data_IF_558081450022
#
_entry.id   IF_558081450022
#
_cell.length_a   1.000
_cell.length_b   1.000
_cell.length_c   1.000
_cell.angle_alpha   90.00
_cell.angle_beta   90.00
_cell.angle_gamma   90.00
#
_symmetry.space_group_name_H-M   'P 1'
#
loop_
_entity.id
_entity.type
_entity.pdbx_description
1 polymer ?
#
# COMPACT_ATOMS: atom_id res chain seq x y z
N UNK A 1 -17.28 -19.73 32.89
CA UNK A 1 -17.18 -17.95 33.07
C UNK A 1 -16.08 -17.85 31.83
N UNK A 2 -16.72 -17.25 30.96
CA UNK A 2 -15.83 -16.62 29.70
C UNK A 2 -16.14 -15.00 29.89
N UNK A 3 -14.50 -15.02 30.34
CA UNK A 3 -14.33 -13.15 30.68
C UNK A 3 -14.30 -12.52 28.77
N UNK A 4 -15.51 -12.02 28.86
CA UNK A 4 -15.34 -11.60 27.41
C UNK A 4 -14.79 -10.22 27.77
N UNK A 5 -13.60 -9.91 26.96
CA UNK A 5 -12.47 -8.73 27.30
C UNK A 5 -13.24 -7.72 25.89
N UNK A 6 -14.36 -6.90 25.86
CA UNK A 6 -14.99 -6.21 24.82
C UNK A 6 -13.16 -4.40 24.83
N UNK A 7 -12.64 -5.02 23.67
CA UNK A 7 -11.65 -3.49 23.43
C UNK A 7 -12.24 -3.24 22.91
N UNK A 8 -12.44 -1.34 22.83
CA UNK A 8 -12.86 -0.34 22.09
C UNK A 8 -11.92 -0.94 20.51
N UNK A 9 -12.77 -0.86 19.09
CA UNK A 9 -12.40 -1.05 18.15
C UNK A 9 -12.51 0.25 17.25
N UNK A 10 -11.15 0.50 16.83
CA UNK A 10 -11.14 1.66 15.84
C UNK A 10 -11.26 1.66 14.69
N UNK A 11 -11.85 2.10 13.47
CA UNK A 11 -11.40 2.13 12.17
C UNK A 11 -10.70 3.60 11.43
N UNK A 12 -9.97 3.29 10.65
CA UNK A 12 -9.62 4.12 9.42
C UNK A 12 -10.72 4.17 8.44
N UNK A 13 -11.35 5.09 8.59
CA UNK A 13 -12.01 5.60 6.60
C UNK A 13 -11.54 6.76 6.07
N UNK A 14 -11.33 6.29 4.88
CA UNK A 14 -10.77 6.84 3.58
C UNK A 14 -11.87 7.81 2.72
N UNK A 15 -11.80 9.02 1.93
CA UNK A 15 -12.99 9.43 1.30
C UNK A 15 -12.41 10.73 0.33
N UNK A 16 -12.17 10.54 -0.87
CA UNK A 16 -11.90 11.52 -2.18
C UNK A 16 -11.98 12.54 -2.10
N UNK A 17 -13.79 12.51 -1.67
CA UNK A 17 -14.32 14.07 -2.08
C UNK A 17 -15.35 14.41 -1.02
N UNK A 18 -16.25 15.45 -0.59
CA UNK A 18 -16.52 15.53 0.56
C UNK A 18 -17.48 14.98 0.31
N UNK A 19 -18.52 14.98 -1.39
CA UNK A 19 -19.74 14.50 -1.45
C UNK A 19 -20.15 12.83 -1.48
N UNK A 20 -18.99 11.91 -1.49
CA UNK A 20 -18.90 10.63 -1.38
C UNK A 20 -18.92 10.36 -0.02
N UNK A 21 -18.88 8.99 -0.44
CA UNK A 21 -19.47 8.39 1.22
C UNK A 21 -17.71 7.85 1.77
N UNK A 22 -18.12 7.91 3.31
CA UNK A 22 -16.06 7.31 3.51
C UNK A 22 -16.34 5.62 3.49
N UNK A 23 -15.15 5.58 2.72
CA UNK A 23 -14.93 3.75 3.14
C UNK A 23 -14.20 3.46 3.78
N UNK A 24 -14.22 2.14 4.85
CA UNK A 24 -13.44 1.41 5.86
C UNK A 24 -12.43 1.11 4.88
N UNK A 25 -11.23 1.59 5.61
CA UNK A 25 -10.03 1.00 4.77
C UNK A 25 -9.70 -0.39 6.22
N UNK A 26 -9.57 -0.13 7.33
CA UNK A 26 -8.91 -0.87 8.49
C UNK A 26 -9.55 -0.90 9.47
N UNK A 27 -9.61 -1.97 10.21
CA UNK A 27 -10.35 -1.79 11.59
C UNK A 27 -9.31 -2.62 12.75
N UNK A 28 -8.72 -1.76 13.79
CA UNK A 28 -7.68 -2.21 14.99
C UNK A 28 -8.46 -2.07 15.99
N UNK A 29 -7.98 -3.20 17.02
CA UNK A 29 -8.33 -2.82 18.48
C UNK A 29 -6.93 -2.05 19.17
N UNK A 30 -7.27 -1.65 20.09
CA UNK A 30 -6.22 -0.97 20.79
C UNK A 30 -5.06 -2.20 21.63
N UNK A 31 -5.07 -2.96 21.15
CA UNK A 31 -4.19 -3.89 21.76
C UNK A 31 -3.00 -4.03 21.48
N UNK A 32 -2.01 -3.63 22.68
CA UNK A 32 -0.73 -3.68 22.09
C UNK A 32 0.27 -5.25 21.15
N UNK A 33 1.06 -4.85 20.50
CA UNK A 33 1.76 -6.05 19.74
C UNK A 33 2.98 -5.80 20.48
N UNK A 34 3.72 -6.78 20.54
CA UNK A 34 4.82 -6.92 20.64
C UNK A 34 5.31 -7.61 18.95
N UNK A 35 6.62 -7.35 19.53
CA UNK A 35 7.62 -7.61 18.35
C UNK A 35 7.51 -9.22 17.33
N UNK A 36 7.28 -10.22 18.44
CA UNK A 36 6.82 -11.91 17.91
C UNK A 36 5.35 -11.64 17.23
N UNK A 37 4.81 -10.87 17.68
CA UNK A 37 3.08 -10.92 16.97
C UNK A 37 3.29 -10.59 15.67
N UNK A 38 4.32 -9.74 15.06
CA UNK A 38 4.71 -9.14 13.67
C UNK A 38 5.61 -9.95 12.92
N UNK A 39 6.34 -10.41 14.02
CA UNK A 39 6.73 -11.96 12.99
C UNK A 39 6.23 -12.90 12.72
N UNK A 40 4.94 -13.06 13.44
CA UNK A 40 3.84 -14.12 12.98
C UNK A 40 2.85 -13.71 11.79
N UNK A 41 2.68 -12.28 11.69
CA UNK A 41 1.46 -11.52 10.76
C UNK A 41 2.79 -11.83 9.58
N UNK A 42 4.01 -10.93 9.65
CA UNK A 42 4.61 -11.71 8.51
C UNK A 42 4.96 -12.93 7.78
N UNK A 43 5.26 -13.57 8.60
CA UNK A 43 5.20 -15.14 8.11
C UNK A 43 4.28 -15.40 7.27
N UNK A 44 2.89 -15.35 7.96
CA UNK A 44 1.47 -15.69 7.23
C UNK A 44 1.11 -15.01 6.01
N UNK A 45 1.72 -13.59 6.12
CA UNK A 45 1.48 -12.65 4.80
C UNK A 45 2.54 -13.15 3.66
N UNK A 46 3.48 -13.60 3.79
CA UNK A 46 4.81 -13.59 2.96
C UNK A 46 4.63 -14.81 2.50
N UNK A 47 4.44 -15.96 3.07
CA UNK A 47 4.22 -17.44 2.66
C UNK A 47 3.02 -18.06 2.39
N UNK A 48 1.54 -17.28 2.63
CA UNK A 48 0.40 -18.05 2.60
C UNK A 48 0.34 -18.08 0.99
N UNK A 49 0.03 -18.86 0.42
CA UNK A 49 -0.59 -19.10 -1.02
C UNK A 49 -1.80 -18.33 -1.28
N UNK A 50 -2.50 -18.54 0.03
CA UNK A 50 -3.89 -17.63 -0.11
C UNK A 50 -4.18 -16.47 -0.22
N UNK A 51 -3.33 -15.52 0.51
CA UNK A 51 -2.88 -14.01 0.18
C UNK A 51 -2.49 -13.85 -1.17
N UNK A 52 -3.14 -12.50 -1.47
CA UNK A 52 -2.74 -11.84 -3.15
C UNK A 52 -1.09 -11.42 -2.78
N UNK A 53 -0.95 -10.98 -1.76
CA UNK A 53 0.80 -10.57 -1.78
C UNK A 53 1.87 -11.72 -2.39
N UNK A 54 0.86 -13.17 -2.38
CA UNK A 54 2.01 -13.94 -2.74
C UNK A 54 1.99 -14.24 -4.44
N UNK A 55 0.79 -13.86 -4.91
CA UNK A 55 0.49 -14.46 -5.92
C UNK A 55 0.55 -13.26 -7.18
N UNK A 56 0.51 -12.03 -6.75
CA UNK A 56 0.91 -10.89 -7.76
C UNK A 56 1.88 -9.31 -6.75
N UNK A 57 2.41 -8.51 -7.52
CA UNK A 57 3.52 -7.82 -7.29
C UNK A 57 2.84 -6.32 -7.04
N UNK A 58 2.81 -5.73 -5.96
CA UNK A 58 2.09 -4.74 -5.65
C UNK A 58 3.20 -3.64 -5.24
N UNK A 59 2.99 -2.64 -5.64
CA UNK A 59 4.33 -1.24 -5.10
C UNK A 59 3.90 -0.37 -4.99
N UNK A 60 3.28 0.60 -3.87
CA UNK A 60 2.94 2.11 -3.94
C UNK A 60 3.78 2.61 -3.44
N UNK A 61 4.03 3.84 -4.27
CA UNK A 61 4.75 5.68 -3.59
C UNK A 61 4.66 6.55 -3.63
N UNK A 62 4.52 6.86 -2.66
CA UNK A 62 3.79 8.27 -2.29
C UNK A 62 5.23 9.18 -3.86
N UNK A 63 4.07 10.32 -3.83
CA UNK A 63 4.13 11.39 -4.77
C UNK A 63 4.47 12.51 -4.16
N UNK A 64 6.10 13.07 -3.60
CA UNK A 64 6.14 14.36 -2.62
C UNK A 64 6.24 15.89 -3.66
N UNK A 65 5.92 16.45 -2.65
CA UNK A 65 6.27 17.63 -3.60
C UNK A 65 6.86 18.85 -2.24
N UNK A 66 7.76 19.38 -2.33
CA UNK A 66 8.64 20.51 -1.55
C UNK A 66 9.94 19.72 -1.95
N UNK A 67 11.03 20.29 -1.30
CA UNK A 67 12.49 20.16 -1.27
C UNK A 67 12.86 20.30 0.27
N UNK A 68 14.04 19.62 0.42
CA UNK A 68 14.58 19.50 2.59
C UNK A 68 14.41 20.45 3.02
N UNK A 69 14.11 21.87 2.22
CA UNK A 69 13.57 23.00 3.39
C UNK A 69 12.26 23.84 3.47
N UNK A 70 11.53 23.01 2.52
CA UNK A 70 9.77 23.54 2.20
C UNK A 70 9.12 22.12 3.39
N UNK A 71 8.13 22.63 3.25
CA UNK A 71 6.68 21.17 3.88
C UNK A 71 6.98 20.13 2.97
N UNK A 72 6.78 19.01 3.35
CA UNK A 72 6.78 17.47 2.15
C UNK A 72 5.55 17.49 2.37
N UNK A 73 5.26 17.68 0.97
CA UNK A 73 3.75 17.43 1.19
C UNK A 73 3.19 16.14 -0.06
N UNK A 74 2.51 15.56 0.57
CA UNK A 74 2.03 14.19 -0.45
C UNK A 74 1.16 14.58 -1.63
N UNK A 75 1.34 14.20 -2.77
CA UNK A 75 0.61 15.14 -3.70
C UNK A 75 -0.19 13.77 -4.64
N UNK A 76 -0.09 13.19 -4.57
CA UNK A 76 -0.42 11.21 -5.00
C UNK A 76 0.59 10.25 -4.90
N UNK A 77 0.68 9.38 -5.78
CA UNK A 77 1.28 8.17 -5.55
C UNK A 77 1.47 7.46 -7.04
N UNK A 78 2.38 6.71 -7.05
CA UNK A 78 2.52 5.33 -8.20
C UNK A 78 2.16 3.98 -7.86
N UNK A 79 1.57 3.76 -8.27
CA UNK A 79 0.66 2.47 -7.63
C UNK A 79 0.58 1.35 -8.62
N UNK A 80 1.60 0.07 -8.66
CA UNK A 80 1.61 -1.19 -9.63
C UNK A 80 0.80 -2.36 -9.31
N UNK A 81 -0.13 -2.13 -10.02
CA UNK A 81 -1.42 -3.40 -10.21
C UNK A 81 -1.70 -3.81 -11.38
N UNK A 82 -0.95 -5.17 -10.56
CA UNK A 82 -1.06 -6.35 -11.74
C UNK A 82 0.11 -5.74 -12.62
N UNK A 83 -0.36 -5.62 -14.48
CA UNK A 83 0.39 -5.00 -15.61
C UNK A 83 0.67 -3.94 -15.75
N UNK A 84 -0.43 -3.18 -14.69
CA UNK A 84 -0.27 -1.60 -15.16
C UNK A 84 0.51 -0.54 -14.05
N UNK A 85 1.28 0.14 -14.27
CA UNK A 85 1.81 1.53 -13.64
C UNK A 85 0.43 2.76 -13.98
N UNK A 86 0.12 2.77 -12.09
CA UNK A 86 -1.36 4.23 -12.55
C UNK A 86 -0.54 5.42 -11.27
N UNK A 87 -0.83 6.71 -11.66
CA UNK A 87 -0.33 7.66 -11.30
C UNK A 87 -1.78 7.96 -10.57
N UNK A 88 -2.00 8.14 -9.27
CA UNK A 88 -3.38 8.59 -8.81
C UNK A 88 -2.42 10.16 -8.54
N UNK A 89 -3.22 11.22 -8.44
CA UNK A 89 -3.16 12.62 -8.32
C UNK A 89 -4.50 13.60 -8.33
N UNK A 90 -4.31 13.86 -7.09
CA UNK A 90 -5.95 14.66 -7.40
C UNK A 90 -7.25 13.60 -7.02
N UNK A 91 -6.79 12.53 -6.91
CA UNK A 91 -8.37 11.95 -7.11
C UNK A 91 -8.80 10.68 -8.04
N UNK A 92 -8.15 11.10 -9.40
CA UNK A 92 -7.78 10.52 -10.39
C UNK A 92 -6.45 9.22 -10.30
N UNK A 93 -6.73 8.49 -10.96
CA UNK A 93 -5.90 7.44 -11.34
C UNK A 93 -5.26 7.37 -13.09
N UNK A 94 -4.69 7.45 -13.24
CA UNK A 94 -4.27 7.44 -14.87
C UNK A 94 -3.03 6.63 -14.94
N UNK A 95 -3.21 5.89 -15.94
CA UNK A 95 -2.26 4.69 -16.34
C UNK A 95 -0.93 4.84 -16.79
N UNK A 96 0.21 5.78 -16.79
CA UNK A 96 1.44 5.73 -17.25
C UNK A 96 2.20 4.99 -17.67
N UNK A 97 2.17 3.83 -17.41
CA UNK A 97 2.82 2.74 -18.05
C UNK A 97 2.41 1.03 -17.67
N UNK A 98 2.50 0.28 -18.86
CA UNK A 98 1.92 -0.63 -19.33
C UNK A 98 3.18 -2.07 -19.28
N UNK A 99 3.15 -2.94 -18.54
CA UNK A 99 3.97 -4.14 -18.78
C UNK A 99 2.86 -5.25 -19.48
N UNK A 100 4.04 -5.37 -20.70
CA UNK A 100 4.11 -6.64 -21.56
C UNK A 100 5.06 -7.91 -21.62
N UNK A 101 6.20 -7.27 -21.10
CA UNK A 101 7.43 -8.69 -21.23
C UNK A 101 7.96 -8.22 -19.70
N UNK A 102 8.67 -8.88 -19.16
CA UNK A 102 9.48 -9.22 -17.90
C UNK A 102 10.15 -8.06 -17.56
N UNK A 103 10.83 -8.02 -18.33
CA UNK A 103 11.70 -6.65 -18.80
C UNK A 103 11.29 -5.34 -18.26
N UNK A 104 10.05 -4.93 -19.22
CA UNK A 104 9.43 -3.49 -19.09
C UNK A 104 9.18 -3.84 -17.38
N UNK A 105 8.63 -4.80 -16.57
CA UNK A 105 8.91 -4.96 -14.81
C UNK A 105 9.94 -4.32 -14.59
N UNK A 106 10.60 -4.87 -14.36
CA UNK A 106 12.40 -4.36 -14.03
C UNK A 106 12.16 -3.17 -14.58
N UNK A 107 12.32 -2.74 -15.94
CA UNK A 107 12.33 -1.49 -16.48
C UNK A 107 11.27 -0.12 -15.46
N UNK A 108 9.99 -0.61 -15.23
CA UNK A 108 9.24 -0.09 -13.97
C UNK A 108 9.84 0.01 -12.61
N UNK A 109 9.95 -0.99 -12.10
CA UNK A 109 10.65 -0.76 -10.60
C UNK A 109 11.95 -0.13 -10.43
N UNK A 110 12.56 -0.15 -11.59
CA UNK A 110 14.06 0.50 -11.91
C UNK A 110 13.30 2.01 -11.63
N UNK A 111 12.45 2.62 -12.94
CA UNK A 111 12.33 3.82 -13.16
C UNK A 111 11.00 4.48 -11.85
N UNK A 112 9.90 4.03 -11.15
CA UNK A 112 8.89 4.50 -10.51
C UNK A 112 9.20 4.02 -8.98
N UNK A 113 9.95 3.00 -8.57
CA UNK A 113 9.82 2.67 -7.45
C UNK A 113 11.96 2.89 -6.74
N UNK A 114 12.41 3.27 -8.07
CA UNK A 114 14.25 2.96 -7.67
C UNK A 114 14.81 1.64 -7.02
N UNK A 115 13.88 0.94 -7.10
CA UNK A 115 14.22 -0.69 -6.87
C UNK A 115 15.11 -0.68 -8.15
N UNK A 116 16.72 -1.58 -7.81
CA UNK A 116 17.58 -1.91 -8.07
C UNK A 116 17.71 -3.38 -8.21
N UNK A 117 17.57 -4.27 -9.53
CA UNK A 117 18.11 -5.30 -9.50
C UNK A 117 19.06 -6.24 -9.22
N UNK A 118 19.40 -6.79 -7.91
CA UNK A 118 20.92 -7.64 -7.65
C UNK A 118 20.85 -8.90 -8.28
N UNK A 119 21.88 -8.79 -9.56
CA UNK A 119 22.07 -10.22 -9.97
C UNK A 119 22.58 -10.84 -9.12
#
# INVERSE_FOLDING_TARGET
MVLIVIFPIKSIWTRNDHKKRWIPQNSFSEAEFRQEDFAMIKYFTSQSRTLWFTQHIACTRAILKGNDQEEIEPVGAYILSGTEVKRVSEGEATVVFKIVEEVDGVDALARYWYVVSSA
#
